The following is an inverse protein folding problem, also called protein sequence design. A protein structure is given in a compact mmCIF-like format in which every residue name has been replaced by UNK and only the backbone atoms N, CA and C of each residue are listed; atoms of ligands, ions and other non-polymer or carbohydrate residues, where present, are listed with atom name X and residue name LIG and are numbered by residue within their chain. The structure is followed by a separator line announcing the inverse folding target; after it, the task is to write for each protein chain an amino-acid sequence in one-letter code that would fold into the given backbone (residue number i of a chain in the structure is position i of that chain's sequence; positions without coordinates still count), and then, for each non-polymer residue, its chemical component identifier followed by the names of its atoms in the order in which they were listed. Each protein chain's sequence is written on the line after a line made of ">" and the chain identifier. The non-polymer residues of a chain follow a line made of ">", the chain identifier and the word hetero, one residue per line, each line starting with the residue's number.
data_IF_377924481240
#
_entry.id   IF_377924481240
#
_cell.length_a   1.000
_cell.length_b   1.000
_cell.length_c   1.000
_cell.angle_alpha   90.00
_cell.angle_beta   90.00
_cell.angle_gamma   90.00
#
_symmetry.space_group_name_H-M   'P 1'
#
loop_
_entity.id
_entity.type
_entity.pdbx_description
1 polymer ?
#
# COMPACT_ATOMS: atom_id res chain seq x y z
N UNK A 1 -17.15 4.06 -3.42
CA UNK A 1 -15.60 4.16 -2.80
C UNK A 1 -14.91 5.56 -3.26
N UNK A 2 -14.29 6.59 -2.37
CA UNK A 2 -13.69 7.40 -2.43
C UNK A 2 -12.42 7.03 -2.67
N UNK A 3 -11.21 7.92 -3.45
CA UNK A 3 -9.59 8.19 -3.43
C UNK A 3 -9.39 7.96 -1.73
N UNK A 4 -9.71 8.55 -0.71
CA UNK A 4 -9.32 8.62 0.12
C UNK A 4 -9.49 7.30 1.33
N UNK A 5 -10.84 7.06 0.69
CA UNK A 5 -11.40 5.40 1.53
C UNK A 5 -10.41 4.28 0.89
N UNK A 6 -10.15 4.34 0.03
CA UNK A 6 -9.29 3.32 -0.56
C UNK A 6 -7.56 3.46 0.17
N UNK A 7 -6.91 4.74 0.03
CA UNK A 7 -6.19 5.06 0.21
C UNK A 7 -5.93 4.47 1.98
N UNK A 8 -6.73 4.75 2.67
CA UNK A 8 -6.79 4.08 4.12
C UNK A 8 -6.46 2.89 4.18
N UNK A 9 -7.61 2.17 3.37
CA UNK A 9 -7.76 0.64 3.73
C UNK A 9 -6.58 -0.07 3.35
N UNK A 10 -5.48 1.03 2.24
CA UNK A 10 -4.50 0.06 1.60
C UNK A 10 -3.40 0.36 2.64
N UNK A 11 -3.54 1.70 3.27
CA UNK A 11 -2.07 1.85 4.48
C UNK A 11 -2.91 0.83 6.03
N UNK A 12 -3.70 0.49 6.34
CA UNK A 12 -4.63 -0.06 7.16
C UNK A 12 -3.58 -1.49 6.86
N UNK A 13 -4.02 -2.26 5.93
CA UNK A 13 -3.38 -3.19 5.43
C UNK A 13 -2.01 -3.56 6.00
N UNK A 14 -1.46 -2.22 4.91
CA UNK A 14 0.09 -2.58 5.10
C UNK A 14 0.66 -2.54 6.24
N UNK A 15 0.24 -1.60 6.94
CA UNK A 15 0.37 -1.69 8.74
C UNK A 15 0.50 -2.80 9.20
N UNK A 16 -0.32 -3.06 8.96
CA UNK A 16 -0.73 -4.90 9.70
C UNK A 16 0.45 -5.82 9.04
N UNK A 17 0.53 -5.72 7.92
CA UNK A 17 1.40 -6.85 7.08
C UNK A 17 2.83 -6.55 7.42
N UNK A 18 3.12 -5.48 7.69
CA UNK A 18 4.93 -4.84 7.08
C UNK A 18 5.14 -4.35 8.84
N UNK A 19 4.37 -4.59 9.62
CA UNK A 19 4.45 -4.06 11.16
C UNK A 19 5.02 -3.39 11.12
N UNK A 20 4.92 -2.05 10.71
CA UNK A 20 5.17 -0.28 10.50
C UNK A 20 4.12 0.14 10.70
N UNK A 21 4.19 1.61 11.17
CA UNK A 21 3.07 2.67 11.07
C UNK A 21 3.39 3.58 10.17
N UNK A 22 4.53 3.43 9.02
CA UNK A 22 5.86 4.56 8.46
C UNK A 22 5.14 4.10 7.15
N UNK A 23 3.89 4.29 6.40
CA UNK A 23 3.75 4.38 5.46
C UNK A 23 3.36 5.49 4.26
N UNK A 24 3.93 5.91 3.41
CA UNK A 24 4.31 7.17 2.66
C UNK A 24 3.13 6.48 1.37
N UNK A 25 2.51 6.88 0.70
CA UNK A 25 1.24 6.97 0.02
C UNK A 25 1.84 8.20 -1.07
N UNK A 26 2.43 7.61 -2.72
CA UNK A 26 2.61 8.92 -3.47
C UNK A 26 2.02 8.84 -4.41
N UNK A 27 1.00 7.66 -4.92
CA UNK A 27 -0.18 7.96 -5.69
C UNK A 27 -1.40 6.89 -5.11
N UNK A 28 -2.39 7.70 -5.66
CA UNK A 28 -4.03 6.69 -5.50
C UNK A 28 -4.30 7.07 -6.52
N UNK A 29 -4.32 6.07 -7.80
CA UNK A 29 -4.94 6.41 -9.15
C UNK A 29 -6.56 5.43 -9.06
N UNK A 30 -7.35 5.48 -9.70
CA UNK A 30 -8.74 4.99 -10.25
C UNK A 30 -8.65 4.65 -10.91
N UNK A 31 -9.03 2.95 -11.50
CA UNK A 31 -8.86 2.28 -12.37
C UNK A 31 -10.43 1.71 -12.50
N UNK A 32 -11.19 1.26 -13.60
CA UNK A 32 -11.74 0.73 -13.79
C UNK A 32 -12.79 -0.62 -13.08
N UNK A 33 -11.58 -1.43 -12.13
CA UNK A 33 -11.98 -2.76 -11.45
C UNK A 33 -12.17 -2.29 -9.94
N UNK A 34 -11.67 -0.54 -9.54
CA UNK A 34 -11.32 0.09 -8.38
C UNK A 34 -10.36 0.83 -8.18
N UNK A 35 -9.00 0.81 -7.47
CA UNK A 35 -8.29 1.62 -7.06
C UNK A 35 -6.54 1.37 -7.19
N UNK A 36 -5.40 1.77 -7.57
CA UNK A 36 -4.32 1.08 -7.24
C UNK A 36 -3.73 2.29 -6.39
N UNK A 37 -3.07 1.76 -5.24
CA UNK A 37 -2.27 2.51 -4.20
C UNK A 37 -1.01 2.46 -4.61
N UNK A 38 -0.21 3.08 -4.62
CA UNK A 38 1.35 3.04 -4.69
C UNK A 38 2.04 3.52 -3.90
N UNK A 39 3.45 3.38 -3.33
CA UNK A 39 4.12 4.25 -2.66
C UNK A 39 5.19 3.19 -1.94
N UNK A 40 5.90 3.96 -0.61
CA UNK A 40 6.72 2.75 0.33
C UNK A 40 6.49 3.30 1.53
N UNK A 41 7.33 2.30 2.01
CA UNK A 41 7.45 1.63 3.07
C UNK A 41 8.52 1.23 3.65
N UNK A 42 8.84 1.48 4.97
CA UNK A 42 10.46 1.23 5.62
C UNK A 42 9.99 -0.24 5.86
N UNK A 43 11.43 -1.23 5.31
CA UNK A 43 11.92 -2.58 5.78
C UNK A 43 12.79 -2.02 6.58
N UNK A 44 12.94 -3.14 7.70
CA UNK A 44 14.38 -3.90 8.51
C UNK A 44 14.92 -5.28 7.52
N UNK A 45 15.91 -5.24 6.96
CA UNK A 45 16.59 -6.69 6.28
C UNK A 45 17.82 -6.06 7.11
N UNK A 46 18.12 -7.66 7.79
CA UNK A 46 19.32 -7.82 8.83
C UNK A 46 19.76 -6.85 9.49
N UNK A 47 19.06 -6.19 9.77
CA UNK A 47 18.99 -5.26 10.91
C UNK A 47 19.59 -4.11 10.39
N UNK A 48 19.16 -3.98 9.18
CA UNK A 48 19.62 -2.27 8.27
C UNK A 48 18.04 -1.60 7.83
N UNK A 49 17.99 -0.71 8.41
CA UNK A 49 16.44 0.29 7.39
C UNK A 49 16.53 0.38 5.98
N UNK A 50 15.91 -0.14 5.01
CA UNK A 50 15.50 0.02 3.54
C UNK A 50 14.57 0.48 3.24
N UNK A 51 14.53 1.05 2.18
CA UNK A 51 12.90 1.37 1.42
C UNK A 51 12.26 0.32 0.42
N UNK A 52 11.12 0.08 0.84
CA UNK A 52 10.43 -1.06 -0.20
C UNK A 52 9.61 -0.36 -0.96
N UNK A 53 9.21 -0.05 -2.33
CA UNK A 53 7.68 0.03 -2.80
C UNK A 53 6.83 -0.97 -3.13
N UNK A 54 6.29 -0.37 -2.77
CA UNK A 54 4.46 -1.44 -2.54
C UNK A 54 3.46 -0.68 -3.68
N UNK A 55 2.91 -1.74 -3.90
CA UNK A 55 1.54 -1.29 -5.07
C UNK A 55 0.64 -2.40 -4.30
N UNK A 56 -0.66 -1.55 -4.01
CA UNK A 56 -2.64 -2.11 -3.53
C UNK A 56 -3.10 -1.99 -4.49
N UNK A 57 -3.80 -2.79 -4.71
CA UNK A 57 -4.97 -2.85 -5.92
C UNK A 57 -6.05 -3.00 -4.89
N UNK A 58 -7.47 -2.17 -4.62
CA UNK A 58 -8.58 -2.38 -4.09
C UNK A 58 -9.74 -2.36 -4.78
N UNK A 59 -10.57 -3.48 -4.66
CA UNK A 59 -11.73 -2.81 -5.51
C UNK A 59 -12.63 -2.01 -4.97
N UNK A 60 -13.71 -1.99 -5.44
CA UNK A 60 -15.23 -0.79 -5.35
C UNK A 60 -15.93 -1.33 -4.10
N UNK A 61 -15.43 -1.89 -3.79
CA UNK A 61 -16.16 -2.61 -2.43
C UNK A 61 -15.53 -2.93 -1.12
N UNK A 62 -13.59 -2.39 -1.17
CA UNK A 62 -13.26 -2.36 -0.38
C UNK A 62 -12.42 -3.48 0.14
N UNK A 63 -12.38 -4.43 -0.62
CA UNK A 63 -11.57 -5.50 -0.06
C UNK A 63 -9.82 -5.06 -0.97
N UNK A 64 -8.82 -5.76 -0.32
CA UNK A 64 -7.59 -5.63 -0.95
C UNK A 64 -7.79 -7.29 -2.27
N UNK A 65 -7.51 -6.49 -3.61
CA UNK A 65 -7.26 -7.66 -4.72
C UNK A 65 -5.88 -8.43 -4.59
N UNK A 66 -4.83 -7.44 -4.83
CA UNK A 66 -3.54 -7.52 -4.98
C UNK A 66 -2.62 -6.69 -4.06
N UNK A 67 -1.89 -7.56 -3.70
CA UNK A 67 -0.07 -6.66 -2.89
C UNK A 67 1.09 -6.92 -3.85
N UNK A 68 1.69 -6.29 -4.38
CA UNK A 68 2.83 -6.25 -4.83
C UNK A 68 4.57 -5.53 -4.18
N UNK A 69 5.09 -5.99 -3.82
CA UNK A 69 6.52 -4.96 -3.11
C UNK A 69 7.59 -5.20 -4.29
N UNK A 70 8.54 -4.44 -4.16
CA UNK A 70 9.98 -4.19 -4.44
C UNK A 70 10.81 -3.26 -3.94
N UNK A 71 12.16 -4.19 -4.13
CA UNK A 71 13.34 -3.49 -3.37
C UNK A 71 13.72 -2.38 -4.36
N UNK A 72 14.04 -0.96 -3.55
CA UNK A 72 14.70 -0.25 -4.30
C UNK A 72 16.20 -0.37 -4.69
#
# INVERSE_FOLDING_TARGET
>A
MSKGSASQIAVEFLKQQKNTDKIDVAVVEEQDNGWIIKGTCPIDLEGHPWVEKFTVAVDRKGKIRDANYGLL
#
